data_IF_664229738596
#
_entry.id   IF_664229738596
#
_cell.length_a   1.000
_cell.length_b   1.000
_cell.length_c   1.000
_cell.angle_alpha   90.00
_cell.angle_beta   90.00
_cell.angle_gamma   90.00
#
_symmetry.space_group_name_H-M   'P 1'
#
loop_
_entity.id
_entity.type
_entity.pdbx_description
1 polymer ?
#
# COMPACT_ATOMS: atom_id res chain seq x y z
N UNK A 1 -4.08 72.82 7.20
CA UNK A 1 -4.48 73.86 6.49
C UNK A 1 -5.05 73.32 5.12
N UNK A 2 -5.78 73.85 4.21
CA UNK A 2 -6.51 73.48 3.08
C UNK A 2 -6.50 72.29 2.44
N UNK A 3 -6.86 71.44 2.00
CA UNK A 3 -7.52 70.52 0.56
C UNK A 3 -8.35 72.08 0.01
N UNK A 4 -9.33 71.33 -1.10
CA UNK A 4 -9.72 70.14 -1.66
C UNK A 4 -8.94 69.67 -3.06
N UNK A 5 -9.62 69.19 -4.33
CA UNK A 5 -11.29 69.08 -4.97
C UNK A 5 -11.25 67.81 -5.93
N UNK A 6 -11.52 66.80 -6.32
CA UNK A 6 -12.77 66.87 -6.71
C UNK A 6 -13.00 67.58 -8.39
N UNK A 7 -14.19 66.63 -9.24
CA UNK A 7 -15.46 65.79 -9.00
C UNK A 7 -15.25 65.16 -10.38
N UNK A 8 -15.62 63.58 -11.02
CA UNK A 8 -17.03 62.90 -11.04
C UNK A 8 -17.63 62.72 -12.41
N UNK A 9 -18.68 62.47 -12.04
CA UNK A 9 -19.95 62.06 -13.55
C UNK A 9 -19.40 60.84 -14.80
N UNK A 10 -20.14 60.14 -15.13
CA UNK A 10 -21.40 58.88 -14.80
C UNK A 10 -22.14 59.52 -15.90
N UNK A 11 -22.77 58.23 -16.15
CA UNK A 11 -24.04 57.75 -17.02
C UNK A 11 -24.59 57.87 -18.18
N UNK A 12 -24.31 56.68 -19.02
CA UNK A 12 -25.80 56.24 -19.86
C UNK A 12 -26.05 56.84 -21.17
N UNK A 13 -26.05 55.62 -22.24
CA UNK A 13 -26.98 55.40 -23.29
C UNK A 13 -26.94 54.19 -23.98
N UNK A 14 -28.07 52.94 -24.09
CA UNK A 14 -29.15 52.50 -24.75
C UNK A 14 -29.01 52.67 -26.09
N UNK A 15 -29.69 51.24 -26.48
CA UNK A 15 -29.58 50.48 -28.38
C UNK A 15 -30.66 51.24 -29.03
N UNK A 16 -30.49 50.54 -30.04
CA UNK A 16 -31.57 49.59 -30.70
C UNK A 16 -31.45 48.63 -31.47
N UNK A 17 -32.28 47.47 -31.73
CA UNK A 17 -32.16 46.54 -32.84
C UNK A 17 -31.63 46.76 -34.08
N UNK A 18 -31.51 46.45 -35.38
CA UNK A 18 -32.59 45.26 -35.94
C UNK A 18 -31.60 43.95 -36.85
N UNK A 19 -31.94 43.13 -37.55
CA UNK A 19 -32.48 42.37 -38.52
C UNK A 19 -31.21 41.11 -38.47
N UNK A 20 -31.49 40.38 -39.15
CA UNK A 20 -31.02 38.68 -40.16
C UNK A 20 -29.63 38.46 -40.71
N UNK A 21 -29.31 37.61 -40.66
CA UNK A 21 -28.66 37.55 -42.14
C UNK A 21 -27.77 35.96 -42.48
N UNK A 22 -28.18 34.63 -42.59
CA UNK A 22 -27.50 33.52 -43.19
C UNK A 22 -26.51 33.32 -42.87
N UNK A 23 -26.04 31.74 -43.10
CA UNK A 23 -24.46 31.10 -42.79
C UNK A 23 -24.18 30.88 -44.51
N UNK A 24 -23.12 30.78 -44.52
CA UNK A 24 -22.17 29.99 -45.71
C UNK A 24 -21.14 29.75 -45.00
N UNK A 25 -20.34 29.07 -45.33
CA UNK A 25 -19.02 28.64 -44.60
C UNK A 25 -17.76 28.81 -45.55
N UNK A 26 -16.78 29.42 -45.08
CA UNK A 26 -15.33 29.42 -45.59
C UNK A 26 -14.45 28.16 -45.57
N UNK A 27 -13.31 27.80 -45.88
CA UNK A 27 -12.63 26.32 -46.25
C UNK A 27 -12.03 26.49 -44.46
N UNK A 28 -11.50 25.16 -44.84
CA UNK A 28 -10.41 24.80 -43.46
C UNK A 28 -9.28 25.30 -43.16
N UNK A 29 -8.13 25.87 -42.41
CA UNK A 29 -7.03 25.96 -42.37
C UNK A 29 -6.47 24.51 -41.55
N UNK A 30 -5.77 23.43 -42.48
CA UNK A 30 -5.45 22.26 -41.54
C UNK A 30 -4.13 22.49 -41.09
N UNK A 31 -3.75 23.29 -40.52
CA UNK A 31 -2.03 23.76 -39.98
C UNK A 31 -1.76 24.21 -37.90
N UNK A 32 -2.28 23.50 -37.19
CA UNK A 32 -2.09 23.35 -36.15
C UNK A 32 -2.10 22.18 -34.82
N UNK A 33 -1.80 20.80 -36.05
CA UNK A 33 -2.42 19.37 -35.08
C UNK A 33 -1.02 18.46 -34.85
N UNK A 34 0.43 19.37 -35.56
CA UNK A 34 1.48 18.29 -35.08
C UNK A 34 2.22 19.07 -33.71
N UNK A 35 2.06 20.15 -33.69
CA UNK A 35 3.06 20.59 -32.32
C UNK A 35 2.11 19.90 -31.64
N UNK A 36 0.58 19.71 -31.18
CA UNK A 36 0.27 19.09 -29.86
C UNK A 36 -0.09 17.66 -30.03
N UNK A 37 0.41 17.27 -31.23
CA UNK A 37 0.99 15.63 -30.98
C UNK A 37 1.96 15.30 -30.75
N UNK A 38 3.27 15.84 -30.85
CA UNK A 38 4.63 16.30 -30.58
C UNK A 38 4.49 16.56 -29.01
N UNK A 39 3.66 17.82 -28.38
CA UNK A 39 3.75 17.62 -27.41
C UNK A 39 2.80 16.31 -26.40
N UNK A 40 1.83 15.80 -26.79
CA UNK A 40 1.30 14.86 -26.41
C UNK A 40 2.17 13.42 -26.30
N UNK A 41 2.86 12.92 -27.68
CA UNK A 41 3.74 12.06 -27.25
C UNK A 41 4.57 12.38 -26.23
N UNK A 42 5.49 13.51 -26.06
CA UNK A 42 6.33 13.45 -24.80
C UNK A 42 5.80 13.41 -23.55
N UNK A 43 4.58 13.95 -23.30
CA UNK A 43 3.88 13.76 -22.27
C UNK A 43 3.45 12.25 -21.98
N UNK A 44 3.19 11.27 -23.34
CA UNK A 44 3.32 9.98 -23.13
C UNK A 44 4.26 9.12 -23.04
N UNK A 45 5.60 9.92 -23.40
CA UNK A 45 7.34 9.12 -22.93
C UNK A 45 7.50 9.34 -21.55
N UNK A 46 7.05 9.34 -20.52
CA UNK A 46 7.21 8.75 -19.10
C UNK A 46 7.23 7.38 -19.23
N UNK A 47 8.46 6.87 -19.31
CA UNK A 47 8.34 6.00 -20.27
C UNK A 47 8.72 3.93 -19.39
N UNK A 48 8.67 3.27 -20.34
CA UNK A 48 8.54 1.75 -19.67
C UNK A 48 9.53 1.37 -18.78
N UNK A 49 9.90 2.64 -18.15
CA UNK A 49 11.55 2.38 -16.72
C UNK A 49 11.59 0.81 -16.49
N UNK A 50 12.65 0.44 -16.28
CA UNK A 50 13.55 -0.45 -15.53
C UNK A 50 13.45 -0.69 -14.26
N UNK A 51 12.83 -1.38 -13.47
CA UNK A 51 12.56 -1.05 -11.94
C UNK A 51 13.11 -2.74 -11.24
N UNK A 52 13.88 -2.15 -10.48
CA UNK A 52 14.61 -3.27 -9.53
C UNK A 52 14.13 -3.16 -8.02
N UNK A 53 13.64 -4.42 -7.53
CA UNK A 53 13.97 -4.49 -5.73
C UNK A 53 15.09 -4.21 -4.83
N UNK A 54 15.17 -3.97 -3.93
CA UNK A 54 15.90 -3.29 -2.86
C UNK A 54 16.90 -5.27 -2.76
N UNK A 55 17.95 -4.71 -2.09
CA UNK A 55 18.67 -6.50 -1.15
C UNK A 55 17.36 -7.03 -0.17
N UNK A 56 17.72 -7.84 0.18
CA UNK A 56 16.65 -8.29 1.43
C UNK A 56 17.17 -7.79 2.52
N UNK A 57 16.34 -7.06 3.61
CA UNK A 57 16.55 -6.48 4.87
C UNK A 57 16.86 -7.86 5.62
N UNK A 58 18.11 -8.20 6.49
CA UNK A 58 18.06 -9.25 7.22
C UNK A 58 18.59 -8.68 8.49
N UNK A 59 18.84 -8.79 9.68
CA UNK A 59 19.69 -8.48 10.75
C UNK A 59 21.18 -9.08 10.89
N UNK A 60 22.30 -8.36 11.12
CA UNK A 60 23.21 -8.96 10.90
C UNK A 60 23.74 -10.03 12.30
N UNK A 61 23.24 -9.91 12.88
CA UNK A 61 23.19 -10.70 14.10
C UNK A 61 21.87 -11.25 14.50
N UNK A 62 20.86 -11.61 14.18
CA UNK A 62 19.51 -12.00 14.80
C UNK A 62 19.42 -13.17 13.67
N UNK A 63 19.24 -14.28 13.63
CA UNK A 63 19.04 -15.10 12.59
C UNK A 63 17.32 -15.24 11.90
N UNK A 64 16.55 -14.72 11.34
CA UNK A 64 15.33 -14.42 11.12
C UNK A 64 14.09 -15.58 11.18
N UNK A 65 13.45 -15.86 11.71
CA UNK A 65 12.27 -16.42 12.17
C UNK A 65 10.67 -16.33 11.01
N UNK A 66 10.66 -14.86 10.24
CA UNK A 66 9.46 -14.77 9.77
C UNK A 66 10.42 -13.98 8.34
N UNK A 67 9.70 -14.10 7.32
CA UNK A 67 10.09 -13.04 5.97
C UNK A 67 9.11 -12.67 5.68
N UNK A 68 8.80 -11.47 5.50
CA UNK A 68 7.66 -10.44 4.32
C UNK A 68 8.26 -10.07 3.71
N UNK A 69 7.63 -10.53 2.53
CA UNK A 69 7.45 -10.30 0.94
C UNK A 69 6.48 -9.34 0.38
N UNK A 70 7.20 -8.64 -0.54
CA UNK A 70 6.77 -7.05 -1.13
C UNK A 70 6.16 -7.43 -2.44
N UNK A 71 5.85 -7.33 -3.26
CA UNK A 71 5.98 -7.20 -4.72
C UNK A 71 6.96 -6.76 -5.36
N UNK A 72 7.51 -5.57 -5.35
CA UNK A 72 8.61 -4.63 -6.09
C UNK A 72 8.16 -3.40 -5.23
N UNK A 73 9.49 -3.42 -5.09
CA UNK A 73 9.64 -1.23 -4.86
C UNK A 73 8.16 -0.58 -6.03
N UNK A 74 7.53 0.53 -5.35
CA UNK A 74 7.12 1.79 -5.66
C UNK A 74 8.07 2.52 -6.31
N UNK A 75 7.62 3.60 -6.90
CA UNK A 75 8.10 4.97 -7.46
C UNK A 75 8.83 5.47 -6.45
N UNK A 76 7.86 5.99 -5.54
CA UNK A 76 8.26 6.60 -4.05
C UNK A 76 9.18 5.61 -3.10
N UNK A 77 9.15 4.11 -3.37
CA UNK A 77 10.18 3.38 -2.38
C UNK A 77 11.54 3.59 -3.03
N UNK A 78 11.46 3.79 -4.41
CA UNK A 78 12.96 3.51 -5.23
C UNK A 78 13.34 5.14 -5.05
N UNK A 79 12.87 6.11 -5.27
CA UNK A 79 12.98 7.85 -4.80
C UNK A 79 13.52 8.29 -3.45
N UNK A 80 13.00 6.91 -2.44
CA UNK A 80 13.23 7.73 -0.78
C UNK A 80 13.47 6.51 -0.40
N UNK A 81 14.84 5.63 -1.35
CA UNK A 81 15.67 4.25 -1.15
C UNK A 81 14.75 3.56 -0.26
N UNK A 82 14.11 3.09 0.34
CA UNK A 82 13.28 2.70 1.19
C UNK A 82 11.84 1.77 0.98
N UNK A 83 11.49 0.44 1.78
CA UNK A 83 10.29 -0.12 1.69
C UNK A 83 8.90 0.82 1.98
N UNK A 84 7.68 0.34 0.96
CA UNK A 84 7.08 0.88 1.71
C UNK A 84 6.66 2.58 1.90
N UNK A 85 7.07 3.31 1.13
CA UNK A 85 6.92 4.83 1.21
C UNK A 85 6.23 5.55 0.60
N UNK A 86 4.95 5.44 0.99
CA UNK A 86 4.10 5.91 0.57
C UNK A 86 2.94 6.20 1.79
N UNK A 87 2.70 7.45 1.85
CA UNK A 87 2.05 7.90 3.16
C UNK A 87 0.60 7.13 3.52
N UNK A 88 0.12 6.21 2.19
CA UNK A 88 -1.60 5.68 2.58
C UNK A 88 -1.02 4.13 2.67
N UNK A 89 0.05 3.61 2.58
CA UNK A 89 0.23 2.28 2.86
C UNK A 89 0.44 2.18 4.03
N UNK A 90 -0.35 0.77 4.56
CA UNK A 90 -0.24 0.85 6.23
C UNK A 90 0.64 0.37 6.79
N UNK A 91 1.67 -0.49 5.84
CA UNK A 91 2.77 -1.47 6.62
C UNK A 91 3.32 -0.92 7.64
N UNK A 92 3.89 0.31 7.76
CA UNK A 92 5.00 0.79 8.99
C UNK A 92 3.69 1.27 10.22
N UNK A 93 2.90 1.90 9.45
CA UNK A 93 1.72 1.95 10.90
C UNK A 93 1.50 1.26 11.48
N UNK A 94 1.07 -0.70 11.36
CA UNK A 94 1.22 -2.25 11.45
C UNK A 94 1.87 -2.63 12.28
N UNK A 95 3.10 -2.15 11.46
CA UNK A 95 4.59 -2.65 11.92
C UNK A 95 5.08 -1.75 13.20
N UNK A 96 4.76 -0.74 13.26
CA UNK A 96 4.84 0.50 14.72
C UNK A 96 4.17 -0.08 15.40
N UNK A 97 2.60 -0.32 15.54
CA UNK A 97 1.38 -0.59 16.33
C UNK A 97 2.40 -2.11 16.98
N UNK A 98 2.40 -2.89 16.60
CA UNK A 98 3.36 -4.73 16.41
C UNK A 98 4.42 -4.34 17.29
N UNK A 99 5.24 -3.26 17.35
CA UNK A 99 6.75 -3.48 17.69
C UNK A 99 6.93 -2.16 18.82
N UNK A 100 6.13 -1.50 19.17
CA UNK A 100 5.96 -0.07 20.11
C UNK A 100 6.83 1.38 19.35
N UNK A 101 6.16 1.94 18.04
CA UNK A 101 6.55 2.84 17.99
C UNK A 101 5.62 3.76 17.24
N UNK A 102 5.41 4.65 16.66
CA UNK A 102 4.61 5.27 15.80
C UNK A 102 5.82 5.49 13.95
N UNK A 103 4.69 5.28 13.31
CA UNK A 103 6.37 6.22 11.46
C UNK A 103 6.20 7.64 12.09
N UNK A 104 7.18 7.97 12.11
CA UNK A 104 8.07 8.97 12.01
C UNK A 104 8.21 9.61 10.80
N UNK A 105 8.23 8.52 9.88
CA UNK A 105 9.05 9.11 8.39
C UNK A 105 8.03 9.07 7.21
N UNK A 106 7.95 10.37 6.38
CA UNK A 106 6.40 10.61 5.83
C UNK A 106 7.09 11.02 4.09
N UNK A 107 6.63 10.94 3.33
CA UNK A 107 6.99 11.21 1.85
C UNK A 107 6.41 12.68 1.27
N UNK A 108 6.57 13.28 0.32
CA UNK A 108 5.82 14.31 -0.01
C UNK A 108 5.41 15.67 0.63
N UNK A 109 5.84 15.95 1.43
CA UNK A 109 5.84 17.22 2.35
C UNK A 109 4.89 17.02 3.72
N UNK A 110 4.14 15.33 3.84
CA UNK A 110 3.79 15.25 5.21
C UNK A 110 4.60 14.72 6.55
N UNK A 111 4.11 15.11 7.38
CA UNK A 111 4.72 14.99 8.40
C UNK A 111 4.08 13.50 9.45
N UNK A 112 3.17 13.58 8.98
CA UNK A 112 1.95 12.34 9.57
C UNK A 112 1.25 11.22 8.75
N UNK A 113 0.89 10.36 9.65
CA UNK A 113 -0.43 9.30 9.26
C UNK A 113 -1.42 10.27 8.47
N UNK A 114 -2.44 9.60 7.77
CA UNK A 114 -3.05 10.31 7.07
C UNK A 114 -4.27 10.25 8.04
N UNK A 115 -5.53 10.39 7.53
CA UNK A 115 -7.05 10.81 8.55
C UNK A 115 -7.16 9.52 8.79
N UNK A 116 -7.19 8.58 8.06
CA UNK A 116 -8.07 7.21 8.38
C UNK A 116 -6.99 6.07 9.09
N UNK A 117 -5.87 6.67 9.56
CA UNK A 117 -4.84 5.70 10.15
C UNK A 117 -4.71 6.51 11.31
N UNK A 118 -4.30 7.50 11.44
CA UNK A 118 -3.97 8.82 12.67
C UNK A 118 -4.47 8.30 14.05
N UNK A 119 -6.06 8.63 13.86
CA UNK A 119 -6.86 8.46 15.14
C UNK A 119 -6.92 6.73 15.48
N UNK A 120 -5.97 6.08 15.31
CA UNK A 120 -6.32 4.42 15.72
C UNK A 120 -4.97 3.90 16.03
N UNK A 121 -3.98 4.65 15.68
CA UNK A 121 -2.78 4.01 16.26
C UNK A 121 -2.23 4.14 17.52
N UNK A 122 -1.49 3.03 18.07
CA UNK A 122 -1.37 2.56 19.29
C UNK A 122 -0.72 3.45 20.55
N UNK A 123 1.02 4.19 19.47
CA UNK A 123 2.18 4.64 20.33
C UNK A 123 2.19 6.25 19.74
N UNK A 124 2.66 7.09 20.58
CA UNK A 124 3.46 8.75 19.98
C UNK A 124 4.62 8.77 19.88
N UNK A 125 5.37 7.78 20.20
CA UNK A 125 6.79 7.38 20.31
C UNK A 125 6.81 7.57 18.71
N UNK A 126 7.56 8.88 18.25
CA UNK A 126 8.05 8.29 16.86
C UNK A 126 9.26 7.60 16.28
N UNK A 127 9.57 7.00 15.60
CA UNK A 127 10.44 6.28 15.39
C UNK A 127 10.93 6.72 13.40
N UNK A 128 12.07 6.78 13.18
CA UNK A 128 13.17 6.99 12.12
C UNK A 128 12.70 6.15 10.89
N UNK A 129 12.94 6.24 9.61
CA UNK A 129 13.01 4.76 8.87
C UNK A 129 14.18 4.00 9.27
N UNK A 130 15.17 3.98 9.72
CA UNK A 130 16.12 3.68 10.07
C UNK A 130 16.00 2.59 11.42
N UNK A 131 15.84 3.42 12.34
CA UNK A 131 14.85 3.24 13.60
C UNK A 131 13.77 2.27 13.44
N UNK A 132 12.96 2.15 12.42
CA UNK A 132 12.13 1.06 11.98
C UNK A 132 11.94 -0.04 11.15
N UNK A 133 13.38 -0.14 10.36
CA UNK A 133 14.41 -1.42 9.96
C UNK A 133 15.24 -1.97 11.00
N UNK A 134 15.82 -1.38 12.04
CA UNK A 134 16.58 -1.73 13.05
C UNK A 134 15.30 -2.83 14.14
N UNK A 135 14.44 -2.19 14.87
CA UNK A 135 13.52 -2.31 15.09
C UNK A 135 12.49 -3.59 14.74
N UNK A 136 12.30 -4.05 13.41
CA UNK A 136 12.18 -5.20 13.24
C UNK A 136 12.63 -6.13 12.46
N UNK A 137 13.92 -5.89 12.49
CA UNK A 137 15.20 -6.77 11.94
C UNK A 137 15.73 -7.14 13.30
N UNK A 138 15.83 -6.68 14.37
CA UNK A 138 16.66 -7.35 15.45
C UNK A 138 15.48 -8.44 16.55
N UNK A 139 14.00 -7.91 15.93
CA UNK A 139 13.34 -9.01 16.30
C UNK A 139 12.68 -10.54 15.50
N UNK A 140 13.73 -10.57 14.15
CA UNK A 140 13.92 -11.76 13.49
C UNK A 140 13.08 -11.74 12.63
N UNK A 141 12.52 -10.51 12.00
CA UNK A 141 11.51 -10.25 10.82
C UNK A 141 12.64 -9.68 9.46
N UNK A 142 12.85 -10.69 8.78
CA UNK A 142 13.47 -10.37 7.64
C UNK A 142 12.43 -9.33 6.52
N UNK A 143 12.51 -8.77 5.44
CA UNK A 143 11.97 -7.96 4.23
C UNK A 143 12.65 -8.53 3.35
N UNK A 144 11.84 -8.57 2.07
CA UNK A 144 12.40 -8.29 0.61
C UNK A 144 11.33 -8.42 -0.33
N UNK A 145 11.22 -8.65 -1.45
CA UNK A 145 9.95 -8.46 -2.54
C UNK A 145 10.83 -10.18 -3.35
N UNK A 146 9.26 -10.26 -4.41
CA UNK A 146 9.42 -11.11 -4.78
C UNK A 146 9.68 -11.29 -6.63
N UNK A 147 9.94 -9.85 -6.98
CA UNK A 147 10.15 -9.22 -8.48
C UNK A 147 11.32 -8.55 -8.19
N UNK A 148 12.40 -9.15 -8.13
CA UNK A 148 13.78 -8.75 -8.01
C UNK A 148 13.85 -7.54 -9.72
N UNK A 149 13.52 -7.63 -10.81
CA UNK A 149 13.90 -6.65 -11.63
C UNK A 149 12.66 -6.91 -12.66
N UNK A 150 11.99 -5.74 -12.89
CA UNK A 150 10.26 -5.56 -14.03
C UNK A 150 10.98 -4.46 -15.07
N UNK A 151 10.48 -4.49 -16.31
CA UNK A 151 9.29 -3.22 -16.88
C UNK A 151 7.70 -2.84 -16.72
N UNK A 152 7.92 -1.58 -15.53
CA UNK A 152 6.68 -1.36 -15.64
C UNK A 152 6.91 0.40 -15.83
N UNK A 153 5.68 0.84 -15.92
CA UNK A 153 4.56 2.43 -16.27
C UNK A 153 4.25 2.83 -14.96
N UNK A 154 4.41 3.48 -14.14
CA UNK A 154 3.95 3.71 -12.56
C UNK A 154 3.76 2.65 -11.56
N UNK A 155 3.34 2.71 -10.28
CA UNK A 155 3.37 1.75 -9.11
C UNK A 155 2.60 0.76 -9.10
N UNK A 156 1.76 0.15 -10.28
CA UNK A 156 0.64 -0.62 -9.89
C UNK A 156 1.42 -2.26 -9.87
N UNK A 157 0.80 -3.08 -9.70
CA UNK A 157 1.24 -4.45 -9.81
C UNK A 157 0.55 -5.17 -11.08
N UNK A 158 -0.48 -4.65 -11.46
CA UNK A 158 -0.78 -4.63 -12.76
C UNK A 158 -0.04 -4.72 -13.99
N UNK A 159 0.31 -2.95 -13.95
CA UNK A 159 1.78 -2.60 -15.02
C UNK A 159 2.94 -3.69 -15.30
N UNK A 160 3.38 -4.24 -14.03
CA UNK A 160 4.70 -5.36 -14.58
C UNK A 160 4.46 -6.04 -15.53
N UNK A 161 5.05 -5.57 -15.83
CA UNK A 161 6.17 -6.66 -17.64
C UNK A 161 7.63 -7.45 -17.09
N UNK A 162 7.76 -8.65 -18.05
CA UNK A 162 9.11 -8.66 -17.80
C UNK A 162 9.44 -9.21 -16.45
N UNK A 163 8.66 -9.64 -16.02
CA UNK A 163 9.49 -10.01 -14.20
C UNK A 163 10.07 -10.52 -14.76
N UNK A 164 11.48 -10.87 -13.91
CA UNK A 164 12.44 -11.92 -12.90
C UNK A 164 12.27 -11.49 -11.55
N UNK A 165 12.07 -12.75 -11.12
CA UNK A 165 11.75 -12.95 -9.46
C UNK A 165 13.37 -12.80 -8.78
N UNK A 166 12.89 -12.70 -7.50
CA UNK A 166 14.33 -12.68 -6.23
C UNK A 166 14.58 -14.14 -5.97
N UNK A 167 15.14 -14.50 -5.54
CA UNK A 167 16.27 -15.96 -5.43
C UNK A 167 16.06 -15.76 -4.01
N UNK A 168 14.67 -16.17 -3.35
CA UNK A 168 13.74 -16.37 -2.33
C UNK A 168 14.80 -17.81 -1.88
N UNK A 169 14.80 -18.55 -2.93
CA UNK A 169 14.99 -20.19 -2.03
C UNK A 169 16.41 -20.30 -1.88
N UNK A 170 17.14 -19.31 -2.61
CA UNK A 170 18.98 -19.04 -1.51
C UNK A 170 18.78 -18.35 -0.51
N UNK A 171 17.70 -17.29 -0.13
CA UNK A 171 17.46 -16.66 1.00
C UNK A 171 17.19 -17.38 2.19
N UNK A 172 16.00 -18.41 2.32
CA UNK A 172 15.55 -19.27 2.91
C UNK A 172 16.53 -20.48 3.54
N UNK A 173 17.23 -20.92 2.24
CA UNK A 173 18.34 -21.76 2.89
C UNK A 173 19.74 -21.56 3.15
N UNK A 174 19.98 -19.95 3.16
CA UNK A 174 20.96 -19.94 3.91
C UNK A 174 20.64 -19.08 5.54
N UNK A 175 19.22 -18.86 5.48
CA UNK A 175 18.73 -19.10 6.85
C UNK A 175 17.66 -19.95 7.33
N UNK A 176 18.00 -21.24 7.95
CA UNK A 176 17.16 -22.04 8.13
C UNK A 176 16.13 -22.24 9.64
N UNK A 177 16.65 -20.69 10.05
CA UNK A 177 16.21 -20.41 11.03
C UNK A 177 14.64 -20.00 10.69
N UNK A 178 13.96 -19.70 9.32
CA UNK A 178 12.90 -19.15 8.76
C UNK A 178 12.49 -20.34 8.90
N UNK A 179 10.87 -19.73 9.58
CA UNK A 179 9.71 -21.19 9.69
C UNK A 179 8.15 -20.80 9.24
N UNK A 180 8.25 -18.71 8.75
CA UNK A 180 7.09 -18.29 7.93
C UNK A 180 7.52 -17.25 7.13
N UNK A 181 6.68 -17.61 6.10
CA UNK A 181 6.98 -16.72 4.67
C UNK A 181 5.20 -15.99 4.88
N UNK A 182 5.75 -14.75 4.44
CA UNK A 182 4.00 -13.46 4.65
C UNK A 182 4.12 -13.03 3.11
N UNK A 183 3.28 -12.64 2.98
CA UNK A 183 2.48 -11.74 1.71
C UNK A 183 2.18 -10.71 1.72
N UNK A 184 2.80 -9.37 1.92
CA UNK A 184 2.20 -8.12 2.45
C UNK A 184 1.10 -7.82 1.72
N UNK A 185 0.95 -8.10 0.14
CA UNK A 185 -0.04 -7.73 -0.24
C UNK A 185 -1.34 -8.52 -1.32
N UNK A 186 -1.12 -9.71 -0.05
CA UNK A 186 -2.29 -10.53 -0.50
C UNK A 186 -2.34 -11.21 -1.65
N UNK A 187 -3.74 -11.84 -2.15
CA UNK A 187 -3.58 -13.92 -2.85
C UNK A 187 -2.80 -12.83 -3.61
N UNK A 188 -2.69 -11.87 -4.78
CA UNK A 188 -2.30 -12.24 -6.33
C UNK A 188 -0.17 -11.87 -6.21
N UNK A 189 -0.09 -11.03 -5.64
CA UNK A 189 1.12 -11.33 -4.76
C UNK A 189 1.42 -13.01 -4.53
N UNK A 190 0.81 -13.33 -3.85
CA UNK A 190 1.39 -15.31 -3.22
C UNK A 190 1.28 -15.83 -4.35
N UNK A 191 0.60 -15.65 -5.34
CA UNK A 191 -0.03 -16.53 -6.28
C UNK A 191 0.62 -15.82 -7.52
N UNK A 192 1.72 -14.78 -7.42
CA UNK A 192 2.45 -14.27 -8.29
C UNK A 192 4.16 -15.00 -7.77
N UNK A 193 4.22 -15.14 -6.36
CA UNK A 193 5.10 -15.81 -5.90
C UNK A 193 4.82 -17.49 -6.23
N UNK A 194 4.14 -18.26 -6.21
CA UNK A 194 3.82 -19.55 -6.53
C UNK A 194 3.72 -19.94 -7.80
N UNK A 195 3.78 -18.54 -8.81
CA UNK A 195 4.08 -19.53 -10.03
C UNK A 195 5.51 -19.36 -10.00
N UNK A 196 6.24 -17.99 -9.83
CA UNK A 196 7.75 -17.98 -10.16
C UNK A 196 8.57 -19.48 -9.32
N UNK A 197 8.12 -19.95 -8.20
CA UNK A 197 8.69 -20.90 -7.43
C UNK A 197 8.02 -22.64 -7.24
N UNK A 198 6.91 -23.06 -7.90
CA UNK A 198 6.20 -24.15 -7.89
C UNK A 198 6.68 -25.83 -7.70
N UNK A 199 7.99 -25.58 -8.34
CA UNK A 199 9.31 -26.41 -8.37
C UNK A 199 9.35 -26.87 -6.97
N UNK A 200 10.24 -25.70 -6.37
CA UNK A 200 10.53 -25.87 -5.18
C UNK A 200 9.36 -25.86 -3.77
N UNK A 201 8.24 -25.22 -4.25
CA UNK A 201 7.12 -25.41 -2.97
C UNK A 201 6.76 -26.51 -3.18
N UNK A 202 6.89 -27.79 -3.97
CA UNK A 202 6.11 -28.69 -4.40
C UNK A 202 7.37 -30.00 -3.74
N UNK A 203 8.96 -29.94 -3.82
CA UNK A 203 10.17 -30.22 -3.40
C UNK A 203 10.01 -30.49 -1.66
N UNK A 204 9.76 -29.01 -1.46
CA UNK A 204 10.34 -28.15 -0.23
C UNK A 204 9.63 -28.94 0.94
N UNK A 205 9.21 -28.61 2.22
CA UNK A 205 8.78 -28.40 3.58
C UNK A 205 7.90 -27.16 3.82
N UNK A 206 6.81 -26.70 3.16
CA UNK A 206 5.88 -25.86 3.03
C UNK A 206 4.36 -26.42 3.30
N UNK A 207 3.67 -25.34 4.05
CA UNK A 207 2.56 -25.36 4.19
C UNK A 207 1.16 -24.57 4.50
N UNK A 208 0.43 -24.34 3.85
CA UNK A 208 -0.40 -23.04 3.99
C UNK A 208 -1.00 -22.88 5.85
N UNK A 209 -0.73 -21.77 5.92
CA UNK A 209 -1.81 -21.43 7.28
C UNK A 209 -3.26 -21.36 7.21
N UNK A 210 -3.65 -22.18 8.12
CA UNK A 210 -5.23 -22.63 8.19
C UNK A 210 -6.01 -20.88 8.04
N UNK A 211 -6.18 -20.38 7.25
CA UNK A 211 -6.85 -19.23 6.66
C UNK A 211 -7.40 -19.56 4.90
N UNK A 212 -8.67 -18.62 5.17
CA UNK A 212 -9.41 -18.68 3.55
C UNK A 212 -8.14 -17.70 2.83
N UNK A 213 -7.70 -17.09 2.57
CA UNK A 213 -6.45 -16.76 1.78
C UNK A 213 -5.36 -17.33 1.72
N UNK A 214 -4.86 -18.05 2.36
CA UNK A 214 -3.47 -18.89 2.36
C UNK A 214 -3.87 -20.48 2.24
N UNK A 215 -5.20 -21.09 2.18
CA UNK A 215 -5.58 -22.26 1.91
C UNK A 215 -6.15 -22.36 0.25
N UNK A 216 -6.51 -20.96 -0.35
CA UNK A 216 -6.82 -20.23 -1.57
C UNK A 216 -5.80 -20.62 -2.50
N UNK A 217 -4.49 -20.32 -1.73
CA UNK A 217 -3.17 -20.12 -3.02
C UNK A 217 -2.32 -21.53 -2.41
N UNK A 218 -2.51 -22.35 -1.27
CA UNK A 218 -1.04 -23.21 -1.22
C UNK A 218 -1.73 -24.47 -0.70
N UNK A 219 -3.35 -24.87 -0.59
CA UNK A 219 -3.55 -25.56 0.02
C UNK A 219 -3.74 -26.85 -0.46
N UNK A 220 -2.97 -27.31 -1.57
CA UNK A 220 -2.39 -28.40 -2.17
C UNK A 220 -0.97 -28.78 -2.06
N UNK A 221 -0.47 -27.95 -0.62
CA UNK A 221 0.78 -28.22 -0.62
C UNK A 221 1.12 -29.29 1.02
N UNK A 222 1.79 -29.90 1.47
CA UNK A 222 1.81 -30.37 2.20
C UNK A 222 1.46 -30.44 3.61
N UNK A 223 0.98 -30.56 4.87
CA UNK A 223 0.53 -30.58 5.57
C UNK A 223 1.63 -30.95 7.00
N UNK A 224 2.72 -31.46 6.35
CA UNK A 224 4.07 -31.81 7.23
C UNK A 224 5.00 -31.01 6.68
N UNK A 225 4.83 -29.62 6.26
CA UNK A 225 5.50 -28.67 5.79
C UNK A 225 6.70 -28.22 7.20
N UNK A 226 7.42 -27.79 6.94
CA UNK A 226 7.96 -26.92 8.35
C UNK A 226 8.31 -25.22 7.96
N UNK A 227 7.70 -24.71 7.27
CA UNK A 227 7.64 -23.20 6.83
C UNK A 227 6.16 -22.81 6.56
N UNK A 228 5.51 -22.22 7.36
CA UNK A 228 4.26 -21.23 6.98
C UNK A 228 4.19 -20.71 5.71
N UNK A 229 2.96 -20.65 4.76
CA UNK A 229 2.79 -19.62 4.00
C UNK A 229 1.50 -19.01 4.09
N UNK A 230 2.02 -17.56 4.47
CA UNK A 230 0.55 -16.91 5.06
C UNK A 230 0.52 -15.77 4.02
N UNK A 231 -0.61 -15.78 3.81
CA UNK A 231 -1.32 -14.77 3.02
C UNK A 231 -1.99 -13.33 4.21
N UNK A 232 -1.32 -12.76 3.85
CA UNK A 232 -1.55 -11.44 5.05
C UNK A 232 -3.03 -9.97 3.92
N UNK A 233 -3.68 -9.22 4.91
CA UNK A 233 -4.13 -8.45 4.39
C UNK A 233 -3.95 -7.30 3.71
N UNK A 234 -3.86 -7.10 2.43
CA UNK A 234 -2.84 -5.80 1.65
C UNK A 234 -3.00 -4.70 2.14
N UNK A 235 -1.70 -4.42 2.49
CA UNK A 235 -1.27 -3.02 2.99
C UNK A 235 -1.45 -1.71 2.07
N UNK A 236 -1.69 -2.01 0.71
CA UNK A 236 -2.40 -1.23 -0.16
C UNK A 236 -3.30 -0.29 0.14
N UNK A 237 -3.19 0.85 0.35
CA UNK A 237 -4.84 2.08 0.68
C UNK A 237 -5.70 1.64 -0.87
N UNK A 238 -5.37 0.88 -2.08
CA UNK A 238 -6.36 0.64 -2.74
C UNK A 238 -7.12 -0.68 -2.72
N UNK A 239 -6.99 -1.94 -1.53
CA UNK A 239 -7.48 -2.91 -1.28
C UNK A 239 -8.47 -2.85 0.05
N UNK A 240 -10.13 -2.92 -0.25
CA UNK A 240 -10.58 -2.79 1.04
C UNK A 240 -11.24 -4.14 1.08
N UNK A 241 -11.19 -5.02 2.40
CA UNK A 241 -11.29 -6.16 2.59
C UNK A 241 -13.12 -6.42 2.47
N UNK A 242 -13.97 -7.35 1.69
CA UNK A 242 -15.02 -6.99 1.84
C UNK A 242 -16.28 -7.31 2.66
N UNK A 243 -15.07 -7.65 3.69
CA UNK A 243 -15.93 -7.25 5.23
C UNK A 243 -16.15 -6.76 5.91
N UNK A 244 -15.36 -4.95 5.52
CA UNK A 244 -15.69 -3.39 6.04
C UNK A 244 -16.97 -3.29 5.15
N UNK A 245 -17.63 -3.97 4.15
CA UNK A 245 -18.38 -3.07 3.58
C UNK A 245 -19.72 -3.20 3.96
N UNK A 246 -20.80 -4.55 4.72
CA UNK A 246 -21.80 -5.08 4.95
C UNK A 246 -22.30 -4.12 5.90
N UNK A 247 -23.00 -3.70 6.22
CA UNK A 247 -24.13 -3.55 7.32
C UNK A 247 -24.53 -4.22 7.85
N UNK A 248 -25.25 -5.11 7.56
CA UNK A 248 -25.37 -6.76 8.20
C UNK A 248 -24.31 -7.66 9.05
N UNK A 249 -23.66 -7.97 8.09
CA UNK A 249 -21.98 -8.59 8.81
C UNK A 249 -21.99 -7.31 10.11
N UNK A 250 -21.94 -6.46 9.99
CA UNK A 250 -21.43 -5.58 11.31
C UNK A 250 -22.60 -5.69 12.08
N UNK A 251 -24.50 -5.29 11.98
CA UNK A 251 -24.82 -5.82 13.31
C UNK A 251 -24.49 -7.66 13.72
N UNK A 252 -24.13 -8.21 12.73
CA UNK A 252 -23.97 -9.80 13.52
C UNK A 252 -22.58 -9.44 14.20
N UNK A 253 -21.90 -8.85 14.24
CA UNK A 253 -20.61 -8.54 15.16
C UNK A 253 -20.77 -7.44 16.36
N UNK A 254 -22.06 -6.91 16.21
CA UNK A 254 -22.88 -6.58 17.56
C UNK A 254 -23.18 -4.55 17.22
N UNK A 255 -22.63 -4.15 16.03
CA UNK A 255 -22.58 -2.94 15.81
C UNK A 255 -23.92 -2.47 15.70
N UNK A 256 -23.68 -0.94 15.94
CA UNK A 256 -25.71 -0.47 15.92
C UNK A 256 -25.27 0.71 14.81
N UNK A 257 -26.38 0.87 14.52
CA UNK A 257 -27.11 1.47 13.19
C UNK A 257 -25.93 2.61 12.15
N UNK A 258 -25.44 3.59 13.54
CA UNK A 258 -24.73 4.98 13.30
C UNK A 258 -23.09 4.19 13.11
N UNK A 259 -22.92 3.00 13.08
CA UNK A 259 -21.64 2.15 12.70
C UNK A 259 -22.15 1.25 11.88
N UNK A 260 -23.30 0.94 10.91
CA UNK A 260 -23.31 -0.31 10.09
C UNK A 260 -23.46 0.86 8.87
N UNK A 261 -23.64 1.91 8.47
CA UNK A 261 -23.47 2.51 7.74
C UNK A 261 -21.96 3.22 7.24
N UNK A 262 -20.71 3.05 8.26
CA UNK A 262 -19.66 3.31 7.48
C UNK A 262 -19.25 2.39 7.18
N UNK A 263 -18.12 2.42 6.07
CA UNK A 263 -17.04 1.62 5.85
C UNK A 263 -16.53 1.04 7.17
N UNK A 264 -16.05 0.08 7.58
CA UNK A 264 -15.37 -0.49 8.48
C UNK A 264 -14.17 -0.10 8.84
N UNK A 265 -13.30 -0.07 9.52
CA UNK A 265 -11.86 0.94 10.04
C UNK A 265 -11.25 0.01 9.42
N UNK A 266 -10.44 0.84 7.96
CA UNK A 266 -9.55 -0.08 7.28
C UNK A 266 -8.45 -0.10 7.78
N UNK A 267 -8.20 0.75 8.36
CA UNK A 267 -6.98 0.20 9.12
C UNK A 267 -7.10 -0.80 10.15
N UNK A 268 -7.64 -0.61 11.68
CA UNK A 268 -7.80 -1.59 12.53
C UNK A 268 -8.04 -2.97 12.19
N UNK A 269 -9.08 -3.18 10.96
CA UNK A 269 -9.02 -4.46 10.70
C UNK A 269 -7.39 -5.12 10.40
N UNK A 270 -6.99 -4.20 9.10
CA UNK A 270 -5.89 -4.88 8.56
C UNK A 270 -4.66 -5.12 9.37
N UNK A 271 -4.53 -4.35 10.77
CA UNK A 271 -3.75 -4.35 11.68
C UNK A 271 -4.18 -5.44 12.59
N UNK A 272 -5.17 -6.03 12.78
CA UNK A 272 -5.72 -7.31 13.19
C UNK A 272 -5.44 -8.31 12.54
N UNK A 273 -5.62 -8.26 11.21
CA UNK A 273 -5.45 -9.95 10.48
C UNK A 273 -3.65 -10.02 10.78
N UNK A 274 -2.90 -8.93 10.76
CA UNK A 274 -1.73 -8.67 10.51
C UNK A 274 -0.84 -9.16 11.97
N UNK A 275 -1.63 -8.49 13.08
CA UNK A 275 -1.66 -8.95 14.85
C UNK A 275 -1.26 -10.82 14.66
N UNK A 276 -3.18 -11.20 14.16
CA UNK A 276 -2.94 -12.51 14.43
C UNK A 276 -2.18 -13.31 13.66
N UNK A 277 -1.62 -13.42 12.03
CA UNK A 277 -1.11 -13.59 11.27
C UNK A 277 0.51 -13.53 11.68
N UNK A 278 1.10 -12.39 11.38
CA UNK A 278 1.87 -12.27 11.57
C UNK A 278 3.30 -11.64 12.99
N UNK A 279 2.22 -10.74 13.57
CA UNK A 279 3.16 -10.76 14.90
C UNK A 279 2.24 -11.18 16.13
N UNK A 280 1.78 -12.19 15.85
CA UNK A 280 1.17 -12.74 17.22
C UNK A 280 2.23 -13.38 17.96
N UNK A 281 3.43 -13.34 18.22
CA UNK A 281 3.67 -13.59 19.44
C UNK A 281 4.46 -12.41 20.07
N UNK A 282 4.59 -11.19 19.50
CA UNK A 282 5.27 -9.92 19.95
C UNK A 282 4.27 -9.06 21.95
N UNK A 283 4.88 -8.80 22.90
CA UNK A 283 4.81 -8.46 23.33
C UNK A 283 3.43 -7.38 23.63
N UNK A 284 3.26 -6.24 22.76
CA UNK A 284 2.31 -5.14 22.48
C UNK A 284 1.24 -6.20 21.49
N UNK A 285 1.33 -6.49 20.81
CA UNK A 285 0.09 -7.70 20.01
C UNK A 285 -0.35 -8.64 21.04
N UNK A 286 0.05 -9.00 22.20
CA UNK A 286 -0.55 -10.19 23.11
C UNK A 286 -1.31 -8.90 24.05
N UNK A 287 -0.80 -8.02 24.85
CA UNK A 287 -1.63 -7.35 25.03
C UNK A 287 -2.09 -6.11 24.95
N UNK A 288 -2.97 -5.89 23.13
CA UNK A 288 -3.61 -5.38 22.68
C UNK A 288 -4.73 -5.76 22.88
N UNK A 289 -6.27 -5.19 22.94
CA UNK A 289 -7.47 -5.74 22.93
C UNK A 289 -7.67 -5.94 21.47
N UNK A 290 -8.91 -6.96 22.13
CA UNK A 290 -9.05 -7.51 19.98
C UNK A 290 -9.79 -6.64 19.67
N UNK A 291 -9.93 -6.97 18.25
CA UNK A 291 -10.10 -5.62 17.07
C UNK A 291 -11.87 -6.19 17.28
N UNK A 292 -12.36 -4.67 17.13
CA UNK A 292 -13.80 -4.59 17.71
C UNK A 292 -14.41 -4.35 19.44
N UNK A 293 -13.54 -4.69 20.25
CA UNK A 293 -13.91 -4.23 21.45
C UNK A 293 -13.48 -2.85 22.23
N UNK A 294 -12.97 -2.34 21.27
CA UNK A 294 -12.67 -0.74 21.16
C UNK A 294 -13.84 0.29 20.25
N UNK A 295 -14.51 1.68 20.97
CA UNK A 295 -14.95 2.48 20.45
C UNK A 295 -14.52 2.92 19.19
N UNK A 296 -13.10 3.06 19.20
CA UNK A 296 -12.09 3.64 18.37
C UNK A 296 -11.99 2.43 16.90
N UNK A 297 -12.19 0.99 16.77
CA UNK A 297 -12.38 0.32 15.92
C UNK A 297 -13.14 0.44 14.60
N UNK A 298 -14.25 1.43 14.68
CA UNK A 298 -15.78 1.72 13.78
C UNK A 298 -15.64 3.22 13.84
N UNK A 299 -14.42 3.68 13.77
CA UNK A 299 -14.22 5.34 13.57
C UNK A 299 -13.85 5.26 12.30
N UNK A 300 -13.59 6.36 11.68
CA UNK A 300 -13.17 7.05 10.29
C UNK A 300 -13.52 8.02 10.16
#
# INVERSE_FOLDING_TARGET
MKTPISNNKLKRSRSPHFFFGVVTPTPKDDDDDSNRNEEKRAKVEEGEGKKGAFLPVVHASVPPHTLLLGTQPSDNSLKYSGYFMTNANCFWHIVGDALGFRRGFHVDGREEAVDYVRPHLMHSESASYEEAIERLSSRGYAMWDVVAESTRKGSLDSAIRNAKYADVRSLVEAHPSIRKICFSNGIDLARRFRRAHDVWLREGTFYARDDPASRRVFGDLSAEGRIELCVLESVSPASNPRETWSAEKQRAKGHDDRWAHRPAALYPFKRASWFEACFADEPAVKAAPPFGSLDSDYRG
#
